data_IF_189468052398
#
_entry.id   IF_189468052398
#
_cell.length_a   1.000
_cell.length_b   1.000
_cell.length_c   1.000
_cell.angle_alpha   90.00
_cell.angle_beta   90.00
_cell.angle_gamma   90.00
#
_symmetry.space_group_name_H-M   'P 1'
#
loop_
_entity.id
_entity.type
_entity.pdbx_description
1 polymer ?
#
# COMPACT_ATOMS: atom_id res chain seq x y z
N UNK A 1 -24.50 3.74 -7.89
CA UNK A 1 -22.71 3.84 -8.45
C UNK A 1 -22.37 2.59 -8.84
N UNK A 2 -21.63 2.93 -10.44
CA UNK A 2 -21.12 1.59 -10.26
C UNK A 2 -19.39 1.94 -9.76
N UNK A 3 -18.78 0.59 -9.37
CA UNK A 3 -17.55 0.70 -8.66
C UNK A 3 -16.54 0.56 -9.03
N UNK A 4 -15.89 1.12 -9.79
CA UNK A 4 -14.83 1.06 -10.93
C UNK A 4 -13.10 0.83 -9.98
N UNK A 5 -13.02 0.97 -8.75
CA UNK A 5 -12.26 0.96 -7.86
C UNK A 5 -11.31 -0.72 -8.13
N UNK A 6 -12.29 -1.81 -8.17
CA UNK A 6 -12.23 -3.15 -8.38
C UNK A 6 -11.60 -3.27 -9.56
N UNK A 7 -12.34 -2.76 -10.71
CA UNK A 7 -12.08 -3.22 -12.17
C UNK A 7 -10.23 -2.33 -12.24
N UNK A 8 -10.24 -0.88 -11.99
CA UNK A 8 -9.04 -0.06 -12.39
C UNK A 8 -7.81 -1.03 -11.59
N UNK A 9 -8.33 -1.48 -10.52
CA UNK A 9 -7.27 -2.47 -9.69
C UNK A 9 -6.72 -3.41 -10.23
N UNK A 10 -7.52 -4.49 -10.91
CA UNK A 10 -7.55 -5.68 -11.52
C UNK A 10 -7.22 -5.51 -12.63
N UNK A 11 -7.06 -4.34 -13.61
CA UNK A 11 -6.50 -3.79 -14.70
C UNK A 11 -5.04 -3.46 -14.37
N UNK A 12 -4.52 -2.64 -13.79
CA UNK A 12 -3.30 -2.41 -13.29
C UNK A 12 -2.58 -3.22 -12.69
N UNK A 13 -2.95 -4.05 -11.97
CA UNK A 13 -2.70 -5.77 -11.75
C UNK A 13 -2.22 -6.67 -13.07
N UNK A 14 -3.04 -6.97 -13.45
CA UNK A 14 -3.19 -7.71 -15.03
C UNK A 14 -2.19 -6.83 -16.04
N UNK A 15 -1.65 -5.62 -16.13
CA UNK A 15 -0.95 -5.05 -16.80
C UNK A 15 0.63 -5.05 -16.19
N UNK A 16 0.93 -4.85 -15.08
CA UNK A 16 2.10 -5.52 -14.03
C UNK A 16 2.24 -6.56 -14.12
N UNK A 17 1.51 -8.07 -14.15
CA UNK A 17 1.90 -9.37 -14.49
C UNK A 17 2.35 -9.84 -16.04
N UNK A 18 1.59 -9.13 -16.52
CA UNK A 18 2.18 -8.77 -17.94
C UNK A 18 3.40 -8.62 -18.53
N UNK A 19 3.48 -7.30 -17.79
CA UNK A 19 5.02 -6.25 -18.34
C UNK A 19 6.25 -7.38 -17.92
N UNK A 20 5.60 -7.85 -16.66
CA UNK A 20 6.34 -8.84 -15.48
C UNK A 20 6.76 -10.01 -16.54
N UNK A 21 6.18 -10.35 -17.38
CA UNK A 21 6.03 -12.12 -17.93
C UNK A 21 6.52 -11.29 -19.69
N UNK A 22 6.61 -10.39 -19.89
CA UNK A 22 6.69 -10.17 -21.38
C UNK A 22 8.35 -9.67 -21.45
N UNK A 23 8.70 -9.29 -20.46
CA UNK A 23 9.88 -8.15 -20.42
C UNK A 23 11.25 -8.45 -18.92
N UNK A 24 11.68 -10.11 -19.17
CA UNK A 24 12.95 -10.70 -18.64
C UNK A 24 13.79 -9.46 -18.35
N UNK A 25 14.02 -8.46 -18.83
CA UNK A 25 14.70 -6.92 -19.03
C UNK A 25 14.12 -5.76 -18.04
N UNK A 26 13.36 -5.98 -18.11
CA UNK A 26 11.90 -4.74 -17.23
C UNK A 26 12.95 -4.79 -16.07
N UNK A 27 13.13 -5.88 -15.18
CA UNK A 27 12.86 -5.69 -13.83
C UNK A 27 14.71 -5.58 -13.44
N UNK A 28 15.58 -5.95 -14.32
CA UNK A 28 16.78 -5.95 -14.33
C UNK A 28 17.28 -3.93 -14.16
N UNK A 29 17.00 -3.41 -14.86
CA UNK A 29 16.63 -2.12 -14.32
C UNK A 29 16.55 -1.17 -13.45
N UNK A 30 17.96 -0.48 -12.37
CA UNK A 30 17.55 -0.29 -11.15
C UNK A 30 16.46 0.60 -10.85
N UNK A 31 16.17 1.29 -11.55
CA UNK A 31 14.92 2.43 -11.85
C UNK A 31 13.72 1.80 -11.31
N UNK A 32 13.62 0.36 -11.83
CA UNK A 32 12.31 0.06 -12.04
C UNK A 32 11.89 -0.62 -10.64
N UNK A 33 12.82 -1.34 -9.84
CA UNK A 33 13.27 -1.76 -8.91
C UNK A 33 12.98 -1.01 -7.12
N UNK A 34 13.34 0.78 -7.67
CA UNK A 34 13.11 1.40 -6.90
C UNK A 34 11.98 2.20 -7.08
N UNK A 35 11.30 2.51 -8.28
CA UNK A 35 9.46 2.46 -8.32
C UNK A 35 8.85 1.75 -7.95
N UNK A 36 9.15 0.67 -8.07
CA UNK A 36 8.39 -0.52 -6.92
C UNK A 36 8.02 -0.45 -5.84
N UNK A 37 9.28 -0.14 -5.19
CA UNK A 37 9.49 -0.54 -4.29
C UNK A 37 9.24 0.83 -3.28
N UNK A 38 8.89 1.93 -3.86
CA UNK A 38 8.64 3.15 -3.25
C UNK A 38 7.09 3.63 -3.74
N UNK A 39 6.41 2.25 -4.48
CA UNK A 39 4.82 3.09 -4.57
C UNK A 39 4.40 3.17 -3.31
N UNK A 40 4.40 2.26 -1.84
CA UNK A 40 3.73 2.48 -0.54
C UNK A 40 3.25 4.14 -0.54
N UNK A 41 5.00 4.80 -0.63
CA UNK A 41 4.97 5.77 -0.40
C UNK A 41 4.17 6.47 -1.45
N UNK A 42 4.72 6.20 -2.12
CA UNK A 42 4.04 7.55 -3.31
C UNK A 42 2.75 7.82 -2.98
N UNK A 43 1.79 6.37 -2.88
CA UNK A 43 0.85 6.39 -2.38
C UNK A 43 -0.04 6.70 -0.96
N UNK A 44 0.91 6.67 -0.18
CA UNK A 44 0.89 7.03 0.71
C UNK A 44 0.28 8.79 1.12
N UNK A 45 1.36 9.32 0.14
CA UNK A 45 1.53 11.02 -0.37
C UNK A 45 0.42 11.01 -1.01
N UNK A 46 -0.02 10.81 -2.04
CA UNK A 46 -0.99 10.83 -2.72
C UNK A 46 -2.21 10.94 -1.94
N UNK A 47 -2.58 9.85 -1.08
CA UNK A 47 -3.85 9.95 0.05
C UNK A 47 -3.60 10.86 0.67
N UNK A 48 -2.80 11.51 1.81
CA UNK A 48 -2.70 12.91 2.27
C UNK A 48 -3.08 13.74 1.38
N UNK A 49 -2.42 14.16 0.17
CA UNK A 49 -2.72 15.34 -0.64
C UNK A 49 -4.05 15.41 -0.87
N UNK A 50 -4.55 14.65 -1.45
CA UNK A 50 -5.89 14.57 -2.20
C UNK A 50 -6.91 14.86 -0.52
N UNK A 51 -6.76 13.87 0.92
CA UNK A 51 -7.24 14.18 1.85
C UNK A 51 -6.99 15.96 2.02
N UNK A 52 -5.91 16.25 1.94
CA UNK A 52 -5.81 17.98 2.34
C UNK A 52 -6.66 18.73 1.55
N UNK A 53 -6.27 18.48 -0.05
CA UNK A 53 -6.81 19.22 -0.88
C UNK A 53 -8.18 19.23 -1.49
N UNK A 54 -9.48 18.32 -1.39
CA UNK A 54 -10.31 17.62 -1.58
C UNK A 54 -11.35 18.78 -1.75
N UNK A 55 -11.60 19.79 -1.12
CA UNK A 55 -12.75 20.79 -1.60
C UNK A 55 -11.60 22.10 -2.41
N UNK A 56 -10.26 22.04 -2.39
CA UNK A 56 -9.51 22.93 -3.08
C UNK A 56 -9.98 23.17 -4.31
N UNK A 57 -10.37 21.90 -4.96
CA UNK A 57 -10.47 21.78 -7.08
C UNK A 57 -11.21 21.03 -7.01
N UNK A 58 -12.37 21.87 -8.21
CA UNK A 58 -13.72 21.32 -8.39
C UNK A 58 -13.65 19.74 -8.85
N UNK A 59 -12.77 19.08 -9.55
CA UNK A 59 -12.29 17.93 -10.25
C UNK A 59 -11.98 16.84 -9.08
N UNK A 60 -11.75 17.12 -7.84
CA UNK A 60 -11.23 16.26 -6.84
C UNK A 60 -12.83 15.38 -6.23
N UNK A 61 -13.84 16.33 -6.28
CA UNK A 61 -15.56 15.89 -5.98
C UNK A 61 -15.44 15.10 -7.20
N UNK A 62 -15.12 14.61 -8.22
CA UNK A 62 -15.03 13.49 -9.15
C UNK A 62 -14.46 12.55 -8.91
N UNK A 63 -13.40 12.33 -8.11
CA UNK A 63 -12.68 11.45 -7.61
C UNK A 63 -13.20 10.69 -6.51
N UNK A 64 -14.42 10.91 -6.21
CA UNK A 64 -15.63 10.06 -5.40
C UNK A 64 -16.06 9.19 -6.44
N UNK A 65 -16.29 9.29 -7.62
CA UNK A 65 -16.91 7.98 -8.27
C UNK A 65 -16.08 7.33 -8.69
N UNK A 66 -14.92 7.69 -8.27
CA UNK A 66 -13.28 6.41 -8.98
C UNK A 66 -13.02 5.98 -7.68
N UNK A 67 -13.30 6.65 -6.23
CA UNK A 67 -12.84 5.63 -5.12
C UNK A 67 -13.85 5.32 -4.30
N UNK A 68 -14.93 5.12 -4.70
CA UNK A 68 -16.01 5.09 -4.53
C UNK A 68 -16.22 5.73 -3.03
N UNK A 69 -16.17 6.83 -3.08
CA UNK A 69 -16.37 7.83 -1.92
C UNK A 69 -15.43 8.26 -1.03
N UNK A 70 -14.35 7.46 -1.18
CA UNK A 70 -12.81 7.28 -0.23
C UNK A 70 -12.36 9.05 0.17
N UNK A 71 -11.77 9.33 -1.08
CA UNK A 71 -11.23 10.71 -1.34
C UNK A 71 -12.42 12.06 0.13
N UNK A 72 -13.45 12.00 0.03
CA UNK A 72 -14.31 12.65 0.95
C UNK A 72 -13.91 12.26 2.58
N UNK A 73 -13.96 11.24 2.66
CA UNK A 73 -13.73 10.44 4.42
C UNK A 73 -12.31 10.66 4.16
N UNK A 74 -11.26 10.53 3.49
CA UNK A 74 -9.95 10.73 3.79
C UNK A 74 -9.79 12.52 4.02
N UNK A 75 -10.16 12.87 3.56
CA UNK A 75 -10.12 14.50 4.15
C UNK A 75 -11.65 15.03 5.35
N UNK A 76 -12.54 14.04 5.70
CA UNK A 76 -12.98 13.89 6.95
C UNK A 76 -11.82 13.61 8.22
N UNK A 77 -11.47 12.38 7.77
CA UNK A 77 -10.15 11.74 8.91
C UNK A 77 -9.19 12.63 9.01
N UNK A 78 -8.38 13.72 8.05
CA UNK A 78 -7.47 14.35 7.98
C UNK A 78 -7.88 15.49 8.95
N UNK A 79 -9.10 16.01 8.44
CA UNK A 79 -9.56 17.27 9.17
C UNK A 79 -9.90 17.31 10.73
N UNK A 80 -10.50 16.08 10.99
CA UNK A 80 -10.58 15.93 12.57
C UNK A 80 -10.03 15.36 13.45
N UNK A 81 -8.81 14.42 12.97
CA UNK A 81 -8.07 13.49 13.77
C UNK A 81 -6.69 14.01 13.31
N UNK A 82 -5.62 14.73 13.06
CA UNK A 82 -4.74 14.88 12.32
C UNK A 82 -3.93 13.79 13.20
N UNK A 83 -2.74 13.18 12.25
CA UNK A 83 -1.77 12.67 12.50
C UNK A 83 -1.19 12.76 13.63
N UNK A 84 -0.62 11.96 15.00
CA UNK A 84 0.43 12.09 15.93
C UNK A 84 1.38 10.87 15.67
N UNK A 85 2.52 11.46 16.33
CA UNK A 85 3.55 10.46 15.98
C UNK A 85 2.97 8.76 16.54
N UNK A 86 2.24 8.39 17.73
CA UNK A 86 1.84 7.43 18.32
C UNK A 86 0.44 7.29 18.29
N UNK A 87 -0.67 7.76 17.68
CA UNK A 87 -1.80 7.90 17.12
C UNK A 87 -3.01 8.21 17.70
N UNK A 88 -3.81 8.34 17.68
CA UNK A 88 -4.83 9.44 17.83
C UNK A 88 -6.28 8.56 18.23
N UNK A 89 -6.45 8.05 19.77
CA UNK A 89 -7.99 6.91 19.81
C UNK A 89 -9.30 8.16 19.18
N UNK A 90 -9.72 6.96 18.15
CA UNK A 90 -11.19 7.42 17.28
C UNK A 90 -12.14 7.05 18.43
N UNK A 91 -13.22 8.16 18.27
CA UNK A 91 -14.69 7.96 18.94
C UNK A 91 -15.10 6.46 18.63
N UNK A 92 -15.49 5.82 19.66
CA UNK A 92 -16.65 4.90 19.53
C UNK A 92 -17.74 4.84 18.18
N UNK A 93 -17.97 5.99 18.09
CA UNK A 93 -19.55 6.36 17.26
C UNK A 93 -18.76 6.68 15.77
N UNK A 94 -17.60 7.22 15.40
CA UNK A 94 -17.19 7.17 14.39
C UNK A 94 -16.81 5.70 13.58
N UNK A 95 -16.26 4.77 14.51
CA UNK A 95 -15.59 3.31 14.11
C UNK A 95 -16.72 2.68 13.92
N UNK A 96 -17.86 2.94 14.23
CA UNK A 96 -19.34 2.02 14.18
C UNK A 96 -20.36 2.68 13.18
N UNK A 97 -20.35 4.07 12.61
CA UNK A 97 -21.19 4.83 11.88
C UNK A 97 -20.48 5.22 10.31
N UNK A 98 -19.39 4.59 10.27
CA UNK A 98 -18.95 4.49 8.68
C UNK A 98 -18.18 3.72 8.53
N UNK A 99 -18.84 2.48 8.52
CA UNK A 99 -17.97 0.94 8.63
C UNK A 99 -16.94 1.00 7.37
N UNK A 100 -16.43 1.91 6.64
CA UNK A 100 -15.66 2.13 5.73
C UNK A 100 -14.87 3.31 5.77
N UNK A 101 -13.70 2.56 7.16
CA UNK A 101 -12.62 3.42 7.27
C UNK A 101 -11.15 2.64 6.00
N UNK A 102 -11.67 3.00 5.04
CA UNK A 102 -10.93 1.60 4.02
C UNK A 102 -9.86 2.69 3.16
N UNK A 103 -8.73 2.67 3.01
CA UNK A 103 -7.58 3.13 3.24
C UNK A 103 -6.43 3.10 4.05
N UNK A 104 -5.79 1.66 4.18
CA UNK A 104 -4.42 1.74 4.97
C UNK A 104 -3.69 2.73 5.49
N UNK A 105 -3.49 3.88 4.10
CA UNK A 105 -2.43 4.91 4.05
C UNK A 105 -2.98 6.23 4.98
N UNK A 106 -4.40 6.53 5.06
CA UNK A 106 -4.99 6.75 6.12
C UNK A 106 -5.35 6.74 7.58
N UNK A 107 -5.81 5.63 7.45
CA UNK A 107 -6.10 4.91 9.02
C UNK A 107 -5.27 4.85 9.78
N UNK A 108 -4.48 4.29 9.53
CA UNK A 108 -2.81 3.19 10.64
C UNK A 108 -2.18 4.43 10.59
N UNK A 109 -1.99 5.34 9.80
CA UNK A 109 -0.50 6.54 10.60
C UNK A 109 -2.09 7.57 11.46
N UNK A 110 -3.17 7.61 11.46
CA UNK A 110 -3.99 8.17 12.04
C UNK A 110 -4.28 7.46 13.61
N UNK A 111 -4.56 6.05 13.54
CA UNK A 111 -5.28 5.64 14.64
C UNK A 111 -3.85 4.87 15.86
N UNK A 112 -2.60 4.37 14.93
CA UNK A 112 -1.70 3.78 14.99
C UNK A 112 -0.15 4.43 15.07
N UNK A 113 -0.52 5.82 14.56
CA UNK A 113 0.61 6.50 15.02
C UNK A 113 1.82 6.43 13.40
N UNK A 114 2.27 8.21 13.03
CA UNK A 114 3.29 7.94 11.83
C UNK A 114 4.21 6.72 11.97
N UNK A 115 4.82 6.72 13.53
CA UNK A 115 5.58 5.93 14.05
C UNK A 115 5.78 4.15 13.26
N UNK A 116 4.84 3.53 14.30
CA UNK A 116 5.21 2.36 13.54
C UNK A 116 4.43 2.47 11.94
N UNK A 117 3.38 3.36 11.42
CA UNK A 117 3.25 3.06 9.81
C UNK A 117 4.04 3.30 9.08
N UNK A 118 5.18 4.19 9.45
CA UNK A 118 6.73 4.48 8.75
C UNK A 118 7.77 3.08 9.01
N UNK A 119 7.56 2.32 10.08
CA UNK A 119 8.45 0.98 10.10
C UNK A 119 7.93 0.12 8.91
N UNK A 120 6.60 -0.27 8.68
CA UNK A 120 5.80 -1.03 7.90
C UNK A 120 5.74 -0.33 6.87
N UNK A 121 6.14 0.76 6.09
CA UNK A 121 6.32 1.02 4.85
C UNK A 121 7.91 1.04 4.73
N UNK A 122 8.75 0.93 5.67
CA UNK A 122 9.87 0.63 5.68
C UNK A 122 10.39 -0.88 5.14
N UNK A 123 9.31 -1.97 5.82
CA UNK A 123 9.37 -2.88 5.79
C UNK A 123 8.66 -3.73 4.23
N UNK A 124 8.08 -3.16 3.43
CA UNK A 124 7.24 -2.81 2.47
C UNK A 124 8.51 -2.65 1.11
N UNK A 125 8.95 -1.27 1.52
CA UNK A 125 9.88 -1.00 0.44
C UNK A 125 11.34 -2.14 0.60
N UNK A 126 11.76 -2.47 1.51
CA UNK A 126 12.94 -3.40 1.40
C UNK A 126 12.20 -5.13 0.70
N UNK A 127 11.29 -5.15 1.10
CA UNK A 127 10.53 -6.51 0.80
C UNK A 127 10.25 -6.72 -0.66
N UNK A 128 9.98 -5.26 -0.91
CA UNK A 128 9.58 -5.59 -2.97
C UNK A 128 10.66 -4.85 -3.43
N UNK A 129 11.54 -4.37 -2.55
CA UNK A 129 13.18 -3.98 -3.64
C UNK A 129 14.04 -5.15 -3.30
N UNK A 130 13.69 -5.98 -2.49
CA UNK A 130 14.54 -6.98 -2.30
C UNK A 130 13.87 -9.12 -3.30
N UNK A 131 12.37 -8.68 -3.52
CA UNK A 131 11.48 -9.30 -3.66
C UNK A 131 12.22 -9.31 -5.88
N UNK A 132 12.01 -7.86 -5.86
CA UNK A 132 12.60 -7.32 -7.06
C UNK A 132 14.09 -7.99 -7.61
N UNK A 133 14.86 -7.61 -6.28
CA UNK A 133 16.29 -7.97 -6.97
C UNK A 133 16.66 -9.35 -7.19
N UNK A 134 15.90 -9.97 -6.43
CA UNK A 134 16.11 -11.44 -6.66
C UNK A 134 15.23 -12.21 -7.93
N UNK A 135 14.74 -11.46 -8.53
CA UNK A 135 13.46 -11.88 -9.50
C UNK A 135 12.19 -12.98 -9.03
N UNK A 136 12.10 -12.77 -7.67
CA UNK A 136 11.15 -13.33 -7.58
C UNK A 136 9.73 -12.78 -7.48
N UNK A 137 9.16 -13.05 -8.68
CA UNK A 137 8.07 -12.17 -9.12
C UNK A 137 6.83 -13.12 -8.69
N UNK A 138 6.71 -13.74 -7.85
CA UNK A 138 5.34 -13.93 -7.40
C UNK A 138 5.18 -13.64 -6.03
N UNK A 139 6.37 -13.47 -5.26
CA UNK A 139 6.82 -12.64 -3.95
C UNK A 139 5.90 -10.82 -4.38
N UNK A 140 6.95 -10.60 -5.64
CA UNK A 140 6.75 -8.95 -5.80
C UNK A 140 5.40 -9.04 -6.57
N UNK A 141 4.78 -9.77 -6.76
CA UNK A 141 3.33 -9.36 -7.42
C UNK A 141 2.64 -9.50 -6.17
N UNK A 142 2.63 -10.24 -5.12
CA UNK A 142 1.84 -10.58 -4.10
C UNK A 142 1.61 -9.24 -3.23
N UNK A 143 3.14 -8.77 -3.00
CA UNK A 143 3.39 -7.46 -2.00
C UNK A 143 2.94 -6.23 -3.19
N UNK A 144 3.07 -6.01 -3.95
CA UNK A 144 2.44 -4.51 -5.28
C UNK A 144 0.64 -5.04 -4.91
N UNK A 145 0.12 -6.23 -4.99
CA UNK A 145 -0.91 -6.71 -4.71
C UNK A 145 -1.56 -5.44 -3.63
N UNK A 146 -0.75 -6.14 -2.67
CA UNK A 146 -0.71 -5.88 -0.86
C UNK A 146 -0.84 -4.29 -0.80
N UNK A 147 -0.01 -3.54 -1.43
CA UNK A 147 0.66 -2.06 -1.72
C UNK A 147 -0.67 -1.41 -2.45
N UNK A 148 -1.15 -1.61 -3.43
CA UNK A 148 -2.69 -1.48 -4.33
C UNK A 148 -4.00 -1.66 -3.53
N UNK A 149 -4.26 -2.61 -2.84
CA UNK A 149 -5.78 -2.92 -2.44
C UNK A 149 -5.37 -2.41 -0.69
N UNK A 150 -4.19 -1.89 -0.02
CA UNK A 150 -4.07 -1.15 1.13
C UNK A 150 -4.68 0.42 0.77
N UNK A 151 -4.93 0.52 -0.74
CA UNK A 151 -4.92 2.23 -1.29
C UNK A 151 -6.55 1.95 -1.20
N UNK A 152 -7.32 1.38 -1.50
CA UNK A 152 -8.52 1.18 -2.67
C UNK A 152 -9.49 0.50 -1.87
N UNK A 153 -9.37 -0.13 -0.87
CA UNK A 153 -10.15 -1.42 -0.61
C UNK A 153 -10.29 -2.40 0.75
N UNK A 154 -8.85 -1.87 0.89
CA UNK A 154 -8.61 -2.89 3.17
C UNK A 154 -8.24 -2.21 3.86
N UNK A 155 -8.17 -2.16 4.89
CA UNK A 155 -7.49 -2.13 5.61
C UNK A 155 -6.52 -3.86 6.10
N UNK A 156 -5.65 -3.64 5.11
CA UNK A 156 -4.63 -5.23 5.19
C UNK A 156 -3.57 -5.24 6.17
N UNK A 157 -3.48 -3.98 7.36
CA UNK A 157 -2.48 -4.00 8.51
C UNK A 157 -3.91 -4.17 10.12
N UNK A 158 -5.16 -4.75 9.34
CA UNK A 158 -6.32 -4.13 10.85
C UNK A 158 -5.27 -5.44 12.09
N UNK A 159 -5.79 -5.23 12.74
CA UNK A 159 -5.64 -6.13 14.10
C UNK A 159 -5.67 -7.78 14.05
N UNK A 160 -6.76 -8.18 12.79
CA UNK A 160 -7.18 -9.67 12.42
C UNK A 160 -6.27 -9.93 10.98
N UNK A 161 -5.29 -8.70 10.54
CA UNK A 161 -4.77 -8.82 9.22
C UNK A 161 -3.57 -8.43 9.35
N UNK A 162 -2.73 -9.14 10.04
CA UNK A 162 -1.22 -9.04 10.93
C UNK A 162 -0.31 -7.95 10.07
N UNK A 163 0.18 -6.83 10.39
CA UNK A 163 1.43 -6.50 10.02
C UNK A 163 2.50 -7.23 9.59
N UNK A 164 2.40 -8.74 10.41
CA UNK A 164 3.36 -9.70 10.11
C UNK A 164 3.28 -10.54 8.92
N UNK A 165 2.48 -10.01 7.91
CA UNK A 165 2.42 -10.65 6.45
C UNK A 165 3.68 -10.26 5.63
N UNK A 166 3.74 -8.41 6.16
CA UNK A 166 4.45 -8.21 5.20
C UNK A 166 6.19 -8.44 5.93
N UNK A 167 6.41 -8.93 6.92
CA UNK A 167 7.14 -9.33 7.78
C UNK A 167 7.44 -10.61 7.28
N UNK A 168 6.47 -11.32 7.42
CA UNK A 168 7.34 -12.77 6.56
C UNK A 168 7.42 -13.19 5.87
N UNK A 169 6.80 -11.87 4.39
CA UNK A 169 7.40 -12.22 3.16
C UNK A 169 8.67 -11.91 3.01
N UNK A 170 9.45 -10.73 3.78
CA UNK A 170 10.40 -10.46 4.04
C UNK A 170 11.15 -11.36 4.22
N UNK A 171 11.06 -12.21 5.88
CA UNK A 171 11.82 -13.57 6.43
C UNK A 171 12.35 -14.14 4.70
N UNK A 172 11.12 -14.59 4.40
CA UNK A 172 10.80 -15.92 3.07
C UNK A 172 11.63 -15.07 2.00
N UNK A 173 11.79 -14.14 1.84
CA UNK A 173 12.63 -13.88 0.89
C UNK A 173 14.06 -13.71 1.48
N UNK A 174 14.68 -13.29 2.32
CA UNK A 174 15.96 -13.14 2.95
C UNK A 174 16.26 -14.68 3.48
N UNK A 175 15.74 -15.51 3.52
CA UNK A 175 16.10 -16.85 3.72
C UNK A 175 16.28 -17.65 2.35
N UNK A 176 15.76 -17.82 1.53
CA UNK A 176 15.92 -17.66 0.26
C UNK A 176 17.23 -17.43 -0.32
N UNK A 177 17.49 -16.06 -0.17
CA UNK A 177 19.21 -15.89 -0.75
C UNK A 177 20.05 -16.10 0.14
N UNK A 178 20.06 -16.77 1.25
CA UNK A 178 20.97 -17.51 2.27
C UNK A 178 21.10 -18.75 1.62
N UNK A 179 20.19 -19.17 1.38
CA UNK A 179 20.16 -21.06 0.47
C UNK A 179 21.05 -20.81 -0.12
N UNK A 180 20.42 -20.09 -1.39
CA UNK A 180 21.78 -19.68 -3.23
C UNK A 180 22.95 -19.36 -2.67
N UNK A 181 23.09 -18.76 -2.04
CA UNK A 181 24.52 -18.53 -1.56
C UNK A 181 25.66 -19.61 -0.85
N UNK A 182 24.89 -20.04 -0.39
CA UNK A 182 25.37 -21.33 0.46
C UNK A 182 25.69 -22.98 -0.61
N UNK A 183 24.56 -22.70 -1.67
CA UNK A 183 24.89 -23.77 -2.39
C UNK A 183 25.82 -23.22 -3.65
N UNK A 184 25.82 -21.69 -4.31
CA UNK A 184 26.69 -21.54 -4.85
C UNK A 184 28.33 -21.30 -4.06
N UNK A 185 28.65 -22.19 -2.68
CA UNK A 185 30.11 -21.60 -2.07
C UNK A 185 30.12 -23.54 -2.15
N UNK A 186 29.86 -24.56 -2.51
CA UNK A 186 29.62 -25.55 -2.50
C UNK A 186 30.30 -26.13 -3.64
#
# INVERSE_FOLDING_TARGET
>A
LEDYTAFLMCSLFSILVLSARFEKNLLNLWIVKWILAFLPVALTYLTFWIAKNYYTYFWMVKLNDLFTSRPILWNFYYSNFPPTIFGTELPENIIFGHGAFDGAYIYYPIVHGILPFSIIMLILIAGTYMSAKQRNVFILIFLVVLIIFAFSEGIPFRVTQSPLLPISVLVCVMGKRKEQLLNESR
#
